data_IF_089300296660
#
_entry.id   IF_089300296660
#
_cell.length_a   1.000
_cell.length_b   1.000
_cell.length_c   1.000
_cell.angle_alpha   90.00
_cell.angle_beta   90.00
_cell.angle_gamma   90.00
#
_symmetry.space_group_name_H-M   'P 1'
#
loop_
_entity.id
_entity.type
_entity.pdbx_description
1 polymer ?
#
# COMPACT_ATOMS: atom_id res chain seq x y z
N UNK A 1 -44.60 9.90 -22.88
CA UNK A 1 -44.70 10.86 -22.63
C UNK A 1 -43.59 11.21 -21.31
N UNK A 2 -42.30 11.37 -21.82
CA UNK A 2 -41.22 12.39 -22.61
C UNK A 2 -40.63 13.02 -21.43
N UNK A 3 -39.52 13.04 -20.70
CA UNK A 3 -38.72 13.84 -20.37
C UNK A 3 -38.54 15.23 -21.07
N UNK A 4 -39.18 15.56 -22.56
CA UNK A 4 -38.59 16.52 -23.38
C UNK A 4 -39.20 18.13 -22.80
N UNK A 5 -40.24 18.00 -22.62
CA UNK A 5 -41.20 19.57 -22.07
C UNK A 5 -39.89 20.23 -21.05
N UNK A 6 -39.98 19.99 -19.76
CA UNK A 6 -39.30 20.63 -18.89
C UNK A 6 -37.37 20.78 -19.54
N UNK A 7 -36.60 20.09 -20.41
CA UNK A 7 -35.36 20.19 -20.61
C UNK A 7 -36.20 21.11 -22.29
N UNK A 8 -37.12 21.44 -22.67
CA UNK A 8 -37.15 22.45 -23.95
C UNK A 8 -37.39 23.80 -23.07
N UNK A 9 -38.24 23.68 -22.34
CA UNK A 9 -38.50 24.97 -21.59
C UNK A 9 -37.11 25.56 -20.86
N UNK A 10 -36.69 24.95 -20.65
CA UNK A 10 -35.07 25.56 -20.43
C UNK A 10 -34.01 25.83 -21.24
N UNK A 11 -33.99 24.93 -22.67
CA UNK A 11 -33.51 26.07 -23.53
C UNK A 11 -33.54 26.94 -23.72
N UNK A 12 -35.21 26.51 -24.30
CA UNK A 12 -35.98 28.04 -24.91
C UNK A 12 -35.83 29.00 -24.09
N UNK A 13 -35.86 29.33 -22.82
CA UNK A 13 -35.55 30.55 -21.87
C UNK A 13 -34.28 30.83 -21.84
N UNK A 14 -33.28 29.56 -22.06
CA UNK A 14 -31.64 29.91 -22.05
C UNK A 14 -31.63 30.90 -23.38
N UNK A 15 -32.12 30.44 -24.74
CA UNK A 15 -32.24 31.10 -25.96
C UNK A 15 -32.57 32.64 -25.68
N UNK A 16 -34.17 32.64 -25.27
CA UNK A 16 -34.56 33.93 -25.16
C UNK A 16 -33.71 34.87 -24.16
N UNK A 17 -33.47 34.37 -23.31
CA UNK A 17 -32.38 35.02 -22.26
C UNK A 17 -30.91 35.44 -22.55
N UNK A 18 -30.13 34.73 -23.66
CA UNK A 18 -29.21 34.64 -24.52
C UNK A 18 -28.94 36.58 -24.66
N UNK A 19 -28.07 37.07 -23.39
CA UNK A 19 -27.77 38.32 -24.11
C UNK A 19 -26.93 37.93 -25.41
N UNK A 20 -27.38 39.05 -26.38
CA UNK A 20 -26.20 38.79 -27.52
C UNK A 20 -25.02 38.93 -27.27
N UNK A 21 -23.75 38.21 -27.15
CA UNK A 21 -22.29 38.09 -27.08
C UNK A 21 -21.58 39.50 -27.34
N UNK A 22 -21.51 40.82 -26.76
CA UNK A 22 -20.81 42.13 -27.13
C UNK A 22 -19.23 41.20 -27.50
N UNK A 23 -19.30 40.52 -28.85
CA UNK A 23 -17.56 39.92 -29.64
C UNK A 23 -17.01 41.85 -28.89
N UNK A 24 -16.07 41.15 -27.82
CA UNK A 24 -15.13 42.53 -27.74
C UNK A 24 -14.15 42.82 -29.09
N UNK A 25 -13.93 41.84 -29.82
CA UNK A 25 -13.87 42.26 -31.48
C UNK A 25 -14.66 43.08 -32.38
N UNK A 26 -15.44 44.09 -31.95
CA UNK A 26 -16.34 44.28 -32.78
C UNK A 26 -15.40 44.26 -34.34
N UNK A 27 -16.38 44.31 -35.36
CA UNK A 27 -15.57 43.90 -36.80
C UNK A 27 -15.38 45.32 -37.05
N UNK A 28 -14.04 45.27 -37.39
CA UNK A 28 -13.19 46.63 -37.45
C UNK A 28 -13.91 47.59 -38.61
N UNK A 29 -14.93 46.86 -39.56
CA UNK A 29 -15.56 48.04 -40.27
C UNK A 29 -16.53 48.79 -40.23
N UNK A 30 -17.13 48.54 -38.71
CA UNK A 30 -17.88 49.26 -38.17
C UNK A 30 -17.58 50.52 -36.91
N UNK A 31 -16.24 50.71 -37.23
CA UNK A 31 -15.51 51.72 -37.04
C UNK A 31 -15.20 52.83 -37.55
N UNK A 32 -15.27 52.43 -39.01
CA UNK A 32 -15.61 53.07 -39.89
C UNK A 32 -16.49 54.47 -40.04
N UNK A 33 -17.65 54.75 -39.21
CA UNK A 33 -18.57 55.46 -38.85
C UNK A 33 -17.74 56.94 -38.95
N UNK A 34 -18.09 57.40 -40.43
CA UNK A 34 -17.76 58.78 -41.06
C UNK A 34 -17.00 59.70 -39.52
N UNK A 35 -16.17 60.21 -39.00
CA UNK A 35 -15.65 60.88 -38.06
C UNK A 35 -15.57 62.05 -39.08
N UNK A 36 -15.75 63.36 -38.87
CA UNK A 36 -15.29 64.16 -39.52
C UNK A 36 -13.98 64.50 -39.36
N UNK A 37 -13.21 64.24 -40.86
CA UNK A 37 -11.62 64.52 -40.89
C UNK A 37 -11.09 65.82 -40.21
N UNK A 38 -11.59 66.20 -39.47
CA UNK A 38 -10.89 67.88 -38.53
C UNK A 38 -9.81 66.74 -38.35
N UNK A 39 -8.70 67.03 -39.24
CA UNK A 39 -6.82 66.48 -39.11
C UNK A 39 -6.75 67.17 -38.08
N UNK A 40 -6.82 66.65 -37.14
CA UNK A 40 -6.15 67.25 -35.89
C UNK A 40 -4.73 66.91 -35.91
N UNK A 41 -3.96 67.92 -36.79
CA UNK A 41 -2.39 68.39 -37.15
C UNK A 41 -1.79 68.21 -35.68
N UNK A 42 -1.15 67.06 -34.49
CA UNK A 42 -1.32 67.13 -33.23
C UNK A 42 0.49 68.05 -33.49
N UNK A 43 0.31 68.97 -32.82
CA UNK A 43 1.08 69.81 -32.87
C UNK A 43 2.36 69.39 -31.41
N UNK A 44 3.50 68.49 -32.13
CA UNK A 44 4.79 68.35 -31.39
C UNK A 44 5.59 69.29 -30.63
N UNK A 45 5.69 69.26 -29.56
CA UNK A 45 6.34 70.36 -29.15
C UNK A 45 8.06 69.30 -29.39
N UNK A 46 8.65 70.70 -30.46
CA UNK A 46 10.46 69.59 -30.08
C UNK A 46 10.82 70.17 -28.74
N UNK A 47 11.39 69.08 -28.46
CA UNK A 47 12.08 68.84 -27.22
C UNK A 47 13.57 69.17 -27.43
N UNK A 48 13.96 69.73 -26.43
CA UNK A 48 15.38 70.11 -26.43
C UNK A 48 16.15 68.27 -25.61
N UNK A 49 17.41 68.05 -26.49
CA UNK A 49 18.00 66.97 -25.61
C UNK A 49 18.10 66.77 -24.53
N UNK A 50 18.39 67.82 -23.82
CA UNK A 50 18.52 67.63 -22.06
C UNK A 50 17.29 67.49 -21.76
N UNK A 51 15.98 67.72 -22.14
CA UNK A 51 14.82 67.21 -21.35
C UNK A 51 14.03 65.99 -22.25
N UNK A 52 14.55 65.70 -23.03
CA UNK A 52 14.18 64.06 -23.75
C UNK A 52 15.16 62.76 -23.30
N UNK A 53 16.38 63.25 -22.47
CA UNK A 53 17.31 62.27 -21.66
C UNK A 53 16.19 62.76 -20.00
N UNK A 54 15.37 63.75 -19.92
CA UNK A 54 15.31 63.50 -18.38
C UNK A 54 13.41 62.80 -18.84
N UNK A 55 13.26 62.77 -20.37
CA UNK A 55 11.59 61.67 -20.49
C UNK A 55 12.18 60.17 -20.24
N UNK A 56 13.07 60.07 -20.97
CA UNK A 56 13.67 58.40 -20.92
C UNK A 56 13.56 58.21 -19.98
N UNK A 57 14.67 59.07 -18.68
CA UNK A 57 14.65 58.68 -17.35
C UNK A 57 13.50 58.30 -16.75
N UNK A 58 12.64 59.33 -16.58
CA UNK A 58 11.66 59.39 -15.93
C UNK A 58 10.60 57.93 -15.94
N UNK A 59 10.43 57.67 -17.48
CA UNK A 59 9.98 56.49 -17.99
C UNK A 59 10.42 55.21 -17.64
N UNK A 60 11.78 55.36 -17.74
CA UNK A 60 12.74 53.49 -17.33
C UNK A 60 12.43 53.34 -16.00
N UNK A 61 12.72 54.76 -14.64
CA UNK A 61 12.10 54.40 -13.48
C UNK A 61 11.09 54.11 -13.24
N UNK A 62 9.79 54.66 -13.62
CA UNK A 62 8.71 54.18 -13.63
C UNK A 62 8.41 53.45 -14.06
N UNK A 63 8.73 52.57 -15.46
CA UNK A 63 8.97 51.16 -15.83
C UNK A 63 10.01 50.05 -14.68
N UNK A 64 10.73 50.74 -14.29
CA UNK A 64 11.38 49.75 -13.14
C UNK A 64 11.06 49.25 -12.03
N UNK A 65 9.95 50.30 -11.39
CA UNK A 65 8.93 50.46 -10.38
C UNK A 65 7.55 49.55 -10.58
N UNK A 66 7.04 49.56 -11.46
CA UNK A 66 6.54 48.71 -11.68
C UNK A 66 6.22 47.27 -12.15
N UNK A 67 7.68 46.66 -12.76
CA UNK A 67 8.24 45.77 -12.62
C UNK A 67 8.32 45.30 -11.22
N UNK A 68 8.92 45.83 -10.82
CA UNK A 68 9.40 45.29 -9.20
C UNK A 68 7.74 45.23 -8.42
N UNK A 69 7.15 46.03 -8.81
CA UNK A 69 5.72 45.48 -8.18
C UNK A 69 4.96 44.19 -8.48
N UNK A 70 5.31 44.24 -9.69
CA UNK A 70 4.64 43.03 -10.37
C UNK A 70 5.04 42.06 -9.63
N UNK A 71 6.60 41.98 -10.02
CA UNK A 71 7.41 40.95 -9.14
C UNK A 71 7.30 40.36 -7.97
N UNK A 72 6.77 41.25 -7.00
CA UNK A 72 6.73 41.34 -5.91
C UNK A 72 4.94 41.01 -5.64
N UNK A 73 4.05 40.58 -6.56
CA UNK A 73 2.72 40.51 -6.25
C UNK A 73 2.91 39.38 -6.56
N UNK A 74 3.46 39.04 -8.10
CA UNK A 74 3.40 37.44 -8.39
C UNK A 74 4.41 36.56 -7.82
N UNK A 75 5.15 36.86 -6.48
CA UNK A 75 5.88 35.77 -5.49
C UNK A 75 4.92 36.38 -4.34
N UNK A 76 3.90 37.10 -4.03
CA UNK A 76 3.37 37.40 -2.63
C UNK A 76 1.86 36.18 -3.02
N UNK A 77 1.89 35.90 -4.28
CA UNK A 77 0.45 35.09 -4.71
C UNK A 77 0.84 33.93 -5.00
N UNK A 78 2.33 33.25 -5.64
CA UNK A 78 3.01 32.08 -6.20
C UNK A 78 3.25 31.50 -4.83
N UNK A 79 4.09 32.04 -3.65
CA UNK A 79 4.28 31.32 -2.73
C UNK A 79 3.36 30.48 -1.83
N UNK A 80 2.38 31.01 -1.54
CA UNK A 80 0.91 30.28 -0.61
C UNK A 80 0.62 29.21 -1.72
N UNK A 81 0.40 29.34 -3.00
CA UNK A 81 -0.07 28.63 -3.67
C UNK A 81 0.83 27.02 -3.76
N UNK A 82 2.07 27.05 -4.00
CA UNK A 82 3.01 26.14 -4.12
C UNK A 82 3.53 25.82 -2.89
N UNK A 83 3.26 26.37 -1.95
CA UNK A 83 2.99 26.37 -0.07
C UNK A 83 1.88 24.68 0.04
N UNK A 84 0.75 25.23 -0.33
CA UNK A 84 -0.93 24.74 -0.61
C UNK A 84 -0.75 23.35 -0.99
N UNK A 85 -0.01 23.02 -2.41
CA UNK A 85 0.35 22.25 -3.30
C UNK A 85 1.24 20.83 -2.49
N UNK A 86 2.77 21.87 -2.38
CA UNK A 86 3.12 20.94 -1.53
C UNK A 86 3.05 20.42 -0.17
N UNK A 87 1.75 20.80 0.35
CA UNK A 87 1.45 20.00 2.04
C UNK A 87 0.45 19.33 1.40
N UNK A 88 -0.12 19.16 0.49
CA UNK A 88 -1.32 18.23 0.30
C UNK A 88 -0.52 17.01 -0.51
N UNK A 89 0.59 16.97 -1.36
CA UNK A 89 1.43 16.64 -1.59
C UNK A 89 2.29 15.47 -0.78
N UNK A 90 2.84 16.08 0.32
CA UNK A 90 3.09 15.24 1.25
C UNK A 90 2.13 14.70 2.09
N UNK A 91 0.89 15.06 2.88
CA UNK A 91 -0.36 14.48 3.60
C UNK A 91 -0.38 13.26 2.71
N UNK A 92 -0.51 13.11 1.46
CA UNK A 92 -1.02 11.99 0.14
C UNK A 92 0.33 11.33 0.67
N UNK A 93 1.46 11.64 0.58
CA UNK A 93 2.41 10.55 0.75
C UNK A 93 2.39 9.80 1.78
N UNK A 94 2.41 10.41 2.80
CA UNK A 94 2.28 9.95 4.41
C UNK A 94 1.32 8.67 4.43
N UNK A 95 0.16 9.35 4.16
CA UNK A 95 -1.05 8.62 4.27
C UNK A 95 -1.00 7.41 3.26
N UNK A 96 -0.39 7.28 1.76
CA UNK A 96 -0.48 6.22 1.23
C UNK A 96 0.41 4.90 2.40
N UNK A 97 1.70 5.62 2.72
CA UNK A 97 2.84 4.98 3.29
C UNK A 97 2.44 3.85 4.66
N UNK A 98 1.52 4.89 5.49
CA UNK A 98 1.05 4.63 6.51
C UNK A 98 -0.17 3.43 6.63
N UNK A 99 -0.57 3.24 5.29
CA UNK A 99 -1.74 2.35 4.90
C UNK A 99 -1.47 1.51 4.40
N UNK A 100 -0.43 1.47 3.75
CA UNK A 100 0.33 0.12 2.80
C UNK A 100 1.15 -0.57 4.67
N UNK A 101 1.90 0.30 5.31
CA UNK A 101 1.98 -0.21 7.01
C UNK A 101 1.24 -1.23 7.54
N UNK A 102 -0.21 -0.45 7.64
CA UNK A 102 -0.96 -1.37 8.64
C UNK A 102 -1.56 -3.06 7.64
N UNK A 103 -1.51 -2.13 6.29
CA UNK A 103 -1.85 -3.80 5.23
C UNK A 103 -1.06 -4.81 5.51
N UNK A 104 0.39 -4.54 5.84
CA UNK A 104 1.42 -5.39 6.02
C UNK A 104 0.79 -6.40 7.10
N UNK A 105 0.78 -5.03 8.62
CA UNK A 105 0.75 -6.05 10.12
C UNK A 105 -0.31 -6.41 9.74
N UNK A 106 -1.31 -6.57 9.38
CA UNK A 106 -2.58 -7.18 9.25
C UNK A 106 -2.12 -8.67 8.57
N UNK A 107 -1.62 -8.46 7.18
CA UNK A 107 -1.22 -9.84 6.81
C UNK A 107 -0.30 -10.60 7.66
N UNK A 108 0.27 -9.91 8.08
CA UNK A 108 1.26 -10.91 8.88
C UNK A 108 0.84 -11.47 10.79
N UNK A 109 -0.33 -10.63 10.76
CA UNK A 109 -0.79 -11.05 11.89
C UNK A 109 -1.92 -12.77 11.65
N UNK A 110 -2.50 -12.17 10.25
CA UNK A 110 -3.06 -13.23 9.89
C UNK A 110 -2.08 -14.50 9.91
N UNK A 111 -1.22 -14.29 9.14
CA UNK A 111 -0.29 -15.66 8.89
C UNK A 111 0.31 -15.81 10.45
N UNK A 112 0.22 -15.28 11.40
CA UNK A 112 1.08 -15.35 12.79
C UNK A 112 -0.51 -16.51 13.28
N UNK A 113 -1.31 -15.99 13.14
CA UNK A 113 -2.71 -16.80 13.89
C UNK A 113 -2.98 -18.18 13.52
N UNK A 114 -2.65 -18.16 11.88
CA UNK A 114 -2.32 -19.69 11.08
C UNK A 114 -1.28 -20.29 11.51
N UNK A 115 -0.59 -19.95 11.81
CA UNK A 115 1.44 -20.49 12.84
C UNK A 115 0.75 -21.11 13.57
N UNK A 116 -0.17 -20.24 14.71
CA UNK A 116 -0.25 -20.39 16.02
C UNK A 116 -1.53 -21.54 16.00
N UNK A 117 -2.77 -21.65 15.36
CA UNK A 117 -3.93 -22.53 15.10
C UNK A 117 -3.10 -24.00 14.88
N UNK A 118 -2.21 -24.06 13.78
CA UNK A 118 -1.43 -24.89 13.32
C UNK A 118 -0.46 -25.47 14.32
N UNK A 119 0.31 -25.07 14.92
CA UNK A 119 0.81 -25.24 16.50
C UNK A 119 0.09 -25.74 17.74
N UNK A 120 -0.79 -24.98 18.12
CA UNK A 120 -1.58 -25.59 19.25
C UNK A 120 -2.46 -26.90 18.42
N UNK A 121 -2.77 -27.22 17.12
CA UNK A 121 -3.28 -28.44 17.02
C UNK A 121 -2.15 -29.59 16.82
N UNK A 122 -0.95 -29.10 17.05
CA UNK A 122 0.14 -30.29 16.70
C UNK A 122 0.17 -30.91 18.30
N UNK A 123 0.48 -29.54 19.21
CA UNK A 123 0.55 -29.74 20.65
C UNK A 123 -0.67 -30.67 21.14
N UNK A 124 -1.99 -30.84 20.94
CA UNK A 124 -3.20 -31.25 20.93
C UNK A 124 -2.66 -32.44 20.74
N UNK A 125 -2.43 -32.84 19.75
CA UNK A 125 -2.36 -34.56 19.15
C UNK A 125 -0.66 -34.80 19.72
N UNK A 126 -0.07 -34.25 20.39
CA UNK A 126 1.12 -35.04 20.79
C UNK A 126 1.14 -35.02 22.60
N UNK A 127 -0.23 -34.07 23.19
CA UNK A 127 0.07 -34.36 24.41
C UNK A 127 -1.19 -35.59 24.85
N UNK A 128 -2.36 -35.56 23.44
CA UNK A 128 -3.21 -36.62 23.92
C UNK A 128 -2.39 -37.70 23.18
N UNK A 129 -2.14 -38.05 22.10
CA UNK A 129 -0.75 -39.61 22.02
C UNK A 129 -0.17 -39.47 23.52
N UNK A 130 0.52 -38.51 24.09
CA UNK A 130 1.19 -39.15 25.56
C UNK A 130 0.56 -39.37 26.13
N UNK A 131 -0.77 -38.99 26.76
CA UNK A 131 -1.79 -39.52 27.17
C UNK A 131 -2.30 -41.00 26.90
N UNK A 132 -2.08 -40.83 26.25
CA UNK A 132 -2.89 -42.31 25.07
C UNK A 132 -1.35 -43.62 25.66
N UNK A 133 -0.05 -43.05 25.86
CA UNK A 133 0.97 -43.88 25.56
C UNK A 133 1.07 -44.11 27.15
N UNK A 134 0.74 -43.13 27.84
CA UNK A 134 1.19 -43.52 29.43
C UNK A 134 0.32 -44.09 30.15
N UNK A 135 -0.64 -44.68 29.26
CA UNK A 135 -1.83 -45.56 29.57
C UNK A 135 -1.42 -47.07 28.93
N UNK A 136 -0.86 -47.44 28.57
CA UNK A 136 -0.28 -48.43 27.42
C UNK A 136 -0.87 -48.86 26.35
N UNK A 137 -1.96 -47.46 25.86
CA UNK A 137 -2.81 -47.54 24.72
C UNK A 137 -2.31 -47.18 23.73
N UNK A 138 -1.15 -48.46 22.47
CA UNK A 138 -0.21 -48.30 21.78
C UNK A 138 -0.87 -47.52 20.79
N UNK A 139 -1.87 -48.20 20.09
CA UNK A 139 -2.56 -48.09 19.24
C UNK A 139 -3.47 -46.93 18.69
N UNK A 140 -3.85 -46.04 19.86
CA UNK A 140 -4.67 -44.78 19.83
C UNK A 140 -3.55 -43.69 20.32
N UNK A 141 -2.39 -43.96 20.56
CA UNK A 141 -1.27 -43.11 20.63
C UNK A 141 -0.78 -42.78 19.16
N UNK A 142 -0.28 -43.60 18.91
CA UNK A 142 0.35 -43.70 17.10
C UNK A 142 -0.77 -43.19 16.08
N UNK A 143 -2.29 -43.23 16.48
CA UNK A 143 -3.44 -42.46 15.49
C UNK A 143 -3.02 -40.80 16.07
N UNK A 144 -3.04 -40.85 17.06
CA UNK A 144 -2.83 -39.35 17.24
C UNK A 144 -1.57 -38.78 16.92
N UNK A 145 -0.23 -39.52 16.98
CA UNK A 145 0.78 -38.87 16.70
C UNK A 145 0.78 -38.94 15.14
N UNK A 146 0.34 -39.87 14.43
CA UNK A 146 -0.26 -39.70 12.79
C UNK A 146 -0.90 -38.45 12.87
N UNK A 147 -1.27 -38.21 13.34
CA UNK A 147 -2.83 -36.72 13.21
C UNK A 147 -1.17 -35.66 13.00
N UNK A 148 -0.58 -35.74 14.44
CA UNK A 148 0.62 -35.02 13.99
C UNK A 148 1.01 -34.54 12.75
N UNK A 149 1.78 -35.92 12.61
CA UNK A 149 2.66 -35.85 11.33
C UNK A 149 2.01 -35.53 10.16
N UNK A 150 0.70 -35.78 10.10
CA UNK A 150 -0.08 -34.95 8.63
C UNK A 150 0.11 -33.54 8.42
N UNK A 151 0.14 -33.00 9.76
CA UNK A 151 -0.03 -31.75 9.81
C UNK A 151 0.90 -30.70 9.69
N UNK A 152 2.19 -31.28 9.83
CA UNK A 152 3.68 -31.33 9.55
C UNK A 152 4.76 -32.66 10.21
N UNK A 153 5.01 -32.80 8.40
CA UNK A 153 6.08 -34.04 8.53
C UNK A 153 7.38 -33.90 9.17
N UNK A 154 7.78 -32.45 9.06
CA UNK A 154 9.00 -31.99 9.35
C UNK A 154 9.56 -31.63 11.09
N UNK A 155 8.57 -32.17 11.41
CA UNK A 155 8.87 -31.47 12.80
C UNK A 155 9.45 -32.84 13.76
N UNK A 156 10.33 -32.02 14.16
CA UNK A 156 11.47 -32.99 14.93
C UNK A 156 10.23 -34.25 16.02
N UNK A 157 9.89 -33.09 16.72
CA UNK A 157 8.98 -33.68 18.05
C UNK A 157 8.29 -35.02 17.48
N UNK A 158 7.20 -34.25 16.67
CA UNK A 158 6.36 -35.29 15.99
C UNK A 158 6.92 -36.77 15.42
N UNK A 159 7.90 -36.66 14.79
CA UNK A 159 8.74 -37.79 14.68
C UNK A 159 9.35 -38.69 15.50
N UNK A 160 9.97 -38.03 16.37
CA UNK A 160 9.93 -38.93 18.04
C UNK A 160 9.12 -39.51 18.48
N UNK A 161 8.24 -38.58 18.88
CA UNK A 161 7.25 -38.96 19.42
C UNK A 161 6.40 -40.05 18.72
N UNK A 162 6.34 -40.25 17.44
CA UNK A 162 5.89 -41.35 16.55
C UNK A 162 6.86 -42.63 16.78
N UNK A 163 8.34 -42.51 16.81
CA UNK A 163 8.87 -43.50 16.81
C UNK A 163 9.30 -43.96 18.13
N UNK A 164 9.08 -43.44 18.95
CA UNK A 164 8.82 -43.83 20.45
C UNK A 164 7.93 -45.07 20.92
N UNK A 165 6.46 -44.20 20.67
CA UNK A 165 5.96 -45.14 20.26
C UNK A 165 5.85 -46.68 19.73
N UNK A 166 6.39 -46.78 18.64
CA UNK A 166 6.58 -47.82 17.82
C UNK A 166 7.71 -48.84 18.85
N UNK A 167 8.51 -48.20 19.54
CA UNK A 167 10.21 -48.71 20.04
C UNK A 167 8.70 -49.56 21.12
N UNK A 168 8.39 -48.92 21.75
CA UNK A 168 7.86 -49.18 23.55
C UNK A 168 6.82 -50.02 22.96
N UNK A 169 6.01 -50.18 22.06
CA UNK A 169 5.06 -51.21 21.75
C UNK A 169 5.79 -52.53 21.11
N UNK A 170 7.21 -52.07 20.33
CA UNK A 170 7.65 -53.60 20.41
C UNK A 170 8.17 -54.34 21.72
N UNK A 171 8.83 -53.63 22.67
CA UNK A 171 9.49 -53.97 23.23
C UNK A 171 8.82 -54.54 24.34
N UNK A 172 7.14 -53.81 24.77
CA UNK A 172 6.20 -54.38 25.60
C UNK A 172 5.40 -55.41 24.87
N UNK A 173 5.13 -55.59 23.43
CA UNK A 173 4.67 -56.83 23.53
C UNK A 173 4.80 -57.36 21.65
N UNK A 174 6.21 -57.14 21.46
CA UNK A 174 6.65 -57.95 20.18
C UNK A 174 5.81 -57.40 18.54
N UNK A 175 5.58 -56.68 18.57
CA UNK A 175 4.59 -55.76 17.78
C UNK A 175 5.10 -54.45 16.73
N UNK A 176 5.51 -55.11 15.30
CA UNK A 176 6.11 -53.86 14.72
C UNK A 176 7.54 -53.77 14.45
N UNK A 177 8.31 -54.62 15.36
CA UNK A 177 9.69 -54.40 15.72
C UNK A 177 10.16 -53.85 14.27
N UNK A 178 10.75 -54.41 13.49
CA UNK A 178 11.45 -53.92 12.38
C UNK A 178 10.70 -53.02 11.74
N UNK A 179 9.47 -52.25 11.70
CA UNK A 179 9.12 -51.14 11.57
C UNK A 179 9.58 -49.81 13.15
N UNK A 180 9.76 -50.11 14.00
CA UNK A 180 10.36 -49.28 14.87
C UNK A 180 11.68 -49.10 14.89
N UNK A 181 12.70 -50.31 14.72
CA UNK A 181 14.17 -50.32 14.16
C UNK A 181 14.11 -49.40 13.12
N UNK A 182 13.55 -49.66 11.52
CA UNK A 182 13.25 -48.39 10.30
C UNK A 182 13.25 -47.46 10.84
N UNK A 183 12.01 -47.00 12.21
CA UNK A 183 12.16 -45.40 12.35
C UNK A 183 13.30 -44.94 13.27
N UNK A 184 13.88 -45.34 14.30
CA UNK A 184 15.44 -44.88 14.68
C UNK A 184 16.51 -44.93 13.91
N UNK A 185 16.61 -45.69 12.65
CA UNK A 185 17.07 -45.50 11.63
C UNK A 185 16.85 -44.31 10.81
N UNK A 186 15.89 -44.17 10.38
CA UNK A 186 15.65 -42.96 9.46
C UNK A 186 15.45 -41.55 10.45
N UNK A 187 15.22 -41.98 11.89
CA UNK A 187 15.12 -40.46 13.13
C UNK A 187 16.88 -40.23 12.95
N UNK A 188 17.44 -41.44 13.45
CA UNK A 188 19.02 -40.85 13.17
C UNK A 188 19.98 -40.28 12.44
N UNK A 189 19.09 -40.24 10.67
CA UNK A 189 19.81 -40.01 9.34
C UNK A 189 19.28 -38.55 9.31
N UNK A 190 17.89 -38.26 9.65
CA UNK A 190 17.35 -36.72 9.61
C UNK A 190 17.88 -36.06 10.22
N UNK A 191 18.30 -35.91 11.77
CA UNK A 191 18.23 -35.26 12.86
C UNK A 191 19.45 -35.75 14.06
N UNK A 192 19.91 -36.83 13.40
CA UNK A 192 22.09 -37.20 14.16
C UNK A 192 21.34 -37.59 15.42
N UNK A 193 22.72 -37.90 15.86
CA UNK A 193 22.88 -38.45 16.86
C UNK A 193 22.21 -37.52 18.17
N UNK A 194 21.13 -37.24 18.58
CA UNK A 194 20.30 -36.46 19.67
C UNK A 194 20.52 -37.94 20.83
N UNK A 195 20.62 -37.14 21.56
CA UNK A 195 20.64 -37.99 23.28
C UNK A 195 19.58 -39.32 23.09
N UNK A 196 18.56 -38.33 22.77
CA UNK A 196 16.92 -39.15 22.75
C UNK A 196 16.43 -40.15 22.12
N UNK A 197 17.33 -39.99 20.76
CA UNK A 197 17.36 -41.06 19.88
C UNK A 197 18.28 -42.55 19.98
N UNK A 198 19.53 -41.87 20.73
CA UNK A 198 20.51 -42.61 21.01
C UNK A 198 19.95 -43.74 22.04
N UNK A 199 18.54 -43.22 22.90
CA UNK A 199 17.85 -43.93 23.73
C UNK A 199 17.29 -44.76 23.54
N UNK A 200 16.67 -44.56 22.19
CA UNK A 200 15.59 -45.27 21.58
C UNK A 200 16.17 -46.40 20.91
N UNK A 201 17.23 -46.34 20.11
CA UNK A 201 17.83 -47.33 19.67
C UNK A 201 18.78 -48.42 20.74
N UNK A 202 19.07 -47.79 22.13
CA UNK A 202 19.50 -48.78 22.68
C UNK A 202 18.46 -50.17 23.94
N UNK A 203 17.26 -48.89 23.54
CA UNK A 203 16.09 -49.25 23.98
C UNK A 203 15.54 -50.84 23.36
N UNK A 204 16.26 -50.96 22.25
CA UNK A 204 15.82 -51.95 21.14
C UNK A 204 16.35 -52.80 20.81
N UNK A 205 17.90 -52.96 21.46
CA UNK A 205 19.41 -53.62 21.75
C UNK A 205 18.74 -54.53 22.53
N UNK A 206 17.70 -53.83 23.69
CA UNK A 206 17.57 -54.87 25.22
C UNK A 206 16.54 -56.06 25.02
N UNK A 207 16.12 -55.85 24.15
CA UNK A 207 14.57 -56.52 23.72
C UNK A 207 15.25 -57.80 23.31
#
# INVERSE_FOLDING_TARGET
MSFGGSVQAMISSIKNNARPKNDRFRSHSKDCIKRPSAIRTLEYKKVTESELKQIKNKIRVKALKENRKLKLLVLLISIPILGTIYCIAQYKIDDFQENHRIAAIKIQHEIDEIKQAKENKILYFLEDGSSWLNKGHYKNAKTQFYNAYKIESDDYRINYANTKVYVLDCIENNVKCVTAERMVKGLKEKYGNKAEIVELELLLEQK
#
